data_IF_291088743911
#
_entry.id   IF_291088743911
#
_cell.length_a   1.000
_cell.length_b   1.000
_cell.length_c   1.000
_cell.angle_alpha   90.00
_cell.angle_beta   90.00
_cell.angle_gamma   90.00
#
_symmetry.space_group_name_H-M   'P 1'
#
loop_
_entity.id
_entity.type
_entity.pdbx_description
1 polymer ?
#
# COMPACT_ATOMS: atom_id res chain seq x y z
N UNK A 1 -27.02 -12.93 -10.87
CA UNK A 1 -26.55 -14.54 -10.89
C UNK A 1 -25.89 -14.62 -9.43
N UNK A 2 -26.61 -15.92 -8.80
CA UNK A 2 -26.40 -16.09 -7.37
C UNK A 2 -25.09 -17.21 -7.81
N UNK A 3 -24.54 -16.83 -6.56
CA UNK A 3 -22.92 -17.18 -6.48
C UNK A 3 -22.93 -18.07 -5.52
N UNK A 4 -22.84 -19.66 -5.47
CA UNK A 4 -22.55 -20.49 -4.50
C UNK A 4 -21.08 -20.83 -4.41
N UNK A 5 -20.88 -21.49 -3.52
CA UNK A 5 -19.26 -20.93 -2.66
C UNK A 5 -19.09 -22.31 -1.96
N UNK A 6 -18.53 -23.59 -2.24
CA UNK A 6 -18.42 -24.50 -1.79
C UNK A 6 -16.87 -24.60 -1.28
N UNK A 7 -16.77 -25.36 0.21
CA UNK A 7 -15.33 -25.94 0.83
C UNK A 7 -14.90 -26.86 -0.28
N UNK A 8 -13.24 -26.89 -0.85
CA UNK A 8 -13.33 -28.19 -1.32
C UNK A 8 -12.15 -28.94 -0.56
N UNK A 9 -11.75 -29.80 -0.66
CA UNK A 9 -10.22 -30.69 -0.08
C UNK A 9 -9.65 -30.29 -1.05
N UNK A 10 -8.70 -29.57 -2.16
CA UNK A 10 -7.98 -29.75 -2.76
C UNK A 10 -6.52 -30.41 -2.79
N UNK A 11 -6.32 -31.41 -3.78
CA UNK A 11 -5.05 -31.95 -4.14
C UNK A 11 -3.82 -30.97 -4.60
N UNK A 12 -4.22 -29.92 -4.80
CA UNK A 12 -3.42 -29.43 -5.62
C UNK A 12 -2.64 -28.25 -4.42
N UNK A 13 -1.73 -28.11 -4.45
CA UNK A 13 -0.89 -27.32 -3.27
C UNK A 13 -0.40 -25.82 -4.13
N UNK A 14 -1.29 -24.87 -3.46
CA UNK A 14 -0.30 -23.26 -4.75
C UNK A 14 0.64 -23.03 -4.09
N UNK A 15 1.32 -22.53 -5.04
CA UNK A 15 2.38 -21.68 -4.85
C UNK A 15 2.90 -20.16 -4.40
N UNK A 16 3.70 -20.18 -3.17
CA UNK A 16 3.82 -18.87 -2.43
C UNK A 16 5.25 -18.40 -2.83
N UNK A 17 5.95 -17.84 -3.23
CA UNK A 17 7.41 -17.80 -3.50
C UNK A 17 7.47 -15.91 -3.42
N UNK A 18 8.09 -15.39 -2.86
CA UNK A 18 9.21 -14.44 -2.30
C UNK A 18 10.39 -13.94 -2.18
N UNK A 19 11.10 -12.92 -2.76
CA UNK A 19 12.21 -12.23 -2.65
C UNK A 19 12.31 -10.96 -2.27
N UNK A 20 13.03 -10.74 -1.46
CA UNK A 20 12.79 -8.88 -1.03
C UNK A 20 14.35 -8.98 -0.95
N UNK A 21 15.06 -7.42 -1.12
CA UNK A 21 16.18 -7.14 -1.18
C UNK A 21 16.17 -5.64 -0.80
N UNK A 22 16.93 -5.20 0.15
CA UNK A 22 16.68 -3.82 1.18
C UNK A 22 18.24 -3.10 0.95
N UNK A 23 18.46 -1.88 1.23
CA UNK A 23 19.69 -1.21 1.07
C UNK A 23 19.47 -0.26 1.80
N UNK A 24 20.32 0.16 2.85
CA UNK A 24 19.87 1.74 3.47
C UNK A 24 21.60 2.22 3.22
N UNK A 25 22.39 3.08 2.22
CA UNK A 25 23.55 3.55 2.50
C UNK A 25 23.63 4.88 2.90
N UNK A 26 24.02 5.12 4.01
CA UNK A 26 24.53 7.22 4.50
C UNK A 26 26.02 7.16 3.52
N UNK A 27 26.55 8.18 2.90
CA UNK A 27 27.18 8.34 2.18
C UNK A 27 27.68 10.01 3.01
N UNK A 28 28.57 11.14 2.33
CA UNK A 28 29.26 12.31 2.89
C UNK A 28 28.74 12.76 3.98
N UNK A 29 29.28 12.06 5.35
CA UNK A 29 29.22 12.40 6.51
C UNK A 29 27.33 12.07 7.01
N UNK A 30 27.31 11.34 6.40
CA UNK A 30 25.60 10.86 6.58
C UNK A 30 24.58 12.12 6.03
N UNK A 31 25.38 13.46 5.23
CA UNK A 31 24.25 13.88 4.91
C UNK A 31 23.50 13.70 3.36
N UNK A 32 23.77 12.75 3.07
CA UNK A 32 23.22 11.93 2.00
C UNK A 32 22.77 10.42 2.41
N UNK A 33 21.51 9.83 2.66
CA UNK A 33 20.97 8.69 2.54
C UNK A 33 20.49 8.09 1.28
N UNK A 34 20.94 7.12 0.93
CA UNK A 34 20.39 6.20 -0.07
C UNK A 34 19.48 4.88 0.58
N UNK A 35 18.32 4.87 0.55
CA UNK A 35 17.59 3.61 0.04
C UNK A 35 17.12 2.59 -0.90
N UNK A 36 17.18 1.96 -0.86
CA UNK A 36 16.73 0.94 -1.94
C UNK A 36 15.81 -0.45 -1.56
N UNK A 37 15.09 -0.47 -1.98
CA UNK A 37 14.26 -1.78 -1.48
C UNK A 37 13.87 -2.05 -3.26
N UNK A 38 13.78 -3.85 -3.64
CA UNK A 38 13.37 -4.33 -4.69
C UNK A 38 12.42 -5.73 -4.01
N UNK A 39 11.11 -6.03 -4.38
CA UNK A 39 10.57 -7.42 -3.63
C UNK A 39 10.08 -7.34 -4.98
N UNK A 40 10.26 -9.14 -5.36
CA UNK A 40 9.84 -9.86 -6.23
C UNK A 40 8.72 -11.30 -5.22
N UNK A 41 7.29 -11.16 -5.85
CA UNK A 41 6.39 -11.95 -4.97
C UNK A 41 5.46 -12.72 -6.05
N UNK A 42 5.22 -14.03 -6.33
CA UNK A 42 4.99 -14.84 -7.17
C UNK A 42 3.75 -15.49 -6.00
N UNK A 43 2.43 -15.22 -6.65
CA UNK A 43 1.22 -15.90 -5.54
C UNK A 43 -0.02 -16.78 -6.82
N UNK A 44 0.40 -18.00 -6.68
CA UNK A 44 -0.73 -18.89 -6.72
C UNK A 44 -1.92 -18.90 -6.29
N UNK A 45 -3.29 -19.12 -7.03
CA UNK A 45 -4.55 -19.56 -6.29
C UNK A 45 -4.99 -20.29 -7.15
N UNK A 46 -5.66 -21.77 -6.37
CA UNK A 46 -6.56 -22.20 -6.93
C UNK A 46 -8.01 -22.34 -6.76
N UNK A 47 -8.86 -22.53 -7.61
CA UNK A 47 -10.24 -22.87 -7.69
C UNK A 47 -10.71 -23.57 -8.75
N UNK A 48 -12.16 -24.23 -8.13
CA UNK A 48 -12.64 -24.87 -8.95
C UNK A 48 -14.12 -23.96 -9.60
N UNK A 49 -14.03 -23.98 -11.04
CA UNK A 49 -14.80 -23.50 -11.39
C UNK A 49 -16.18 -24.43 -12.20
N UNK A 50 -17.26 -24.39 -12.31
CA UNK A 50 -18.50 -25.15 -12.63
C UNK A 50 -18.87 -23.93 -13.90
N UNK A 51 -18.56 -24.48 -15.18
CA UNK A 51 -18.70 -23.68 -16.57
C UNK A 51 -20.24 -24.46 -17.46
N UNK A 52 -21.28 -23.82 -17.69
CA UNK A 52 -21.96 -24.14 -18.74
C UNK A 52 -23.40 -25.06 -17.82
N UNK A 53 -23.66 -24.51 -16.40
CA UNK A 53 -24.50 -25.47 -15.68
C UNK A 53 -25.76 -24.20 -15.95
N UNK A 54 -26.75 -24.64 -16.05
CA UNK A 54 -28.40 -23.87 -15.43
C UNK A 54 -28.22 -23.71 -13.88
N UNK A 55 -29.01 -22.77 -13.47
CA UNK A 55 -28.84 -22.45 -12.14
C UNK A 55 -29.90 -23.43 -11.04
N UNK A 56 -30.39 -23.49 -11.75
CA UNK A 56 -31.65 -25.08 -11.70
C UNK A 56 -30.98 -26.29 -11.17
N UNK A 57 -30.32 -26.40 -12.06
CA UNK A 57 -29.74 -28.06 -12.53
C UNK A 57 -28.54 -27.86 -11.09
N UNK A 58 -27.79 -26.94 -10.75
CA UNK A 58 -26.93 -26.41 -9.66
C UNK A 58 -27.47 -26.21 -8.38
N UNK A 59 -28.78 -25.92 -8.26
CA UNK A 59 -29.40 -25.98 -6.72
C UNK A 59 -30.02 -27.66 -7.01
N UNK A 60 -30.51 -28.38 -7.85
CA UNK A 60 -30.79 -29.49 -7.48
C UNK A 60 -29.48 -30.60 -7.19
N UNK A 61 -28.77 -30.28 -7.71
CA UNK A 61 -27.16 -30.86 -7.03
C UNK A 61 -26.63 -30.58 -6.05
N UNK A 62 -26.71 -29.60 -5.59
CA UNK A 62 -26.53 -28.85 -3.72
C UNK A 62 -27.49 -29.68 -3.07
N UNK A 63 -28.40 -29.38 -3.46
CA UNK A 63 -29.73 -30.46 -2.50
C UNK A 63 -29.43 -32.03 -2.68
N UNK A 64 -28.98 -32.38 -3.03
CA UNK A 64 -28.99 -33.78 -3.62
C UNK A 64 -27.51 -34.28 -3.11
N UNK A 65 -26.51 -33.37 -3.00
CA UNK A 65 -24.93 -33.62 -2.72
C UNK A 65 -24.04 -33.77 -3.17
N UNK A 66 -24.81 -33.87 -4.75
CA UNK A 66 -24.13 -34.78 -5.79
C UNK A 66 -23.46 -33.32 -6.67
N UNK A 67 -23.06 -32.10 -6.13
CA UNK A 67 -22.21 -31.53 -7.10
C UNK A 67 -21.00 -31.66 -7.31
N UNK A 68 -20.64 -32.01 -8.41
CA UNK A 68 -19.24 -32.50 -9.32
C UNK A 68 -18.02 -31.38 -8.75
N UNK A 69 -17.18 -31.72 -8.33
CA UNK A 69 -15.87 -31.09 -8.65
C UNK A 69 -15.87 -30.20 -9.81
N UNK A 70 -15.79 -28.95 -10.02
CA UNK A 70 -15.40 -28.39 -11.34
C UNK A 70 -14.01 -28.34 -11.50
N UNK A 71 -13.31 -27.55 -13.25
CA UNK A 71 -12.70 -27.67 -13.64
C UNK A 71 -11.81 -26.92 -12.90
N UNK A 72 -10.34 -26.77 -12.42
CA UNK A 72 -9.25 -26.40 -11.79
C UNK A 72 -8.96 -25.11 -12.52
N UNK A 73 -9.25 -23.89 -12.07
CA UNK A 73 -8.76 -22.82 -12.45
C UNK A 73 -7.60 -22.32 -11.20
N UNK A 74 -6.37 -22.14 -12.45
CA UNK A 74 -5.03 -21.45 -11.54
C UNK A 74 -4.77 -20.09 -11.86
N UNK A 75 -4.92 -19.55 -10.85
CA UNK A 75 -4.80 -17.77 -10.85
C UNK A 75 -3.51 -17.58 -10.09
N UNK A 76 -2.19 -16.98 -11.39
CA UNK A 76 -0.69 -16.75 -10.71
C UNK A 76 -0.75 -15.39 -11.27
N UNK A 77 -0.80 -14.64 -10.00
CA UNK A 77 -0.01 -13.19 -9.91
C UNK A 77 1.46 -12.84 -9.30
N UNK A 78 2.20 -12.33 -10.56
CA UNK A 78 3.42 -12.15 -10.15
C UNK A 78 3.73 -10.51 -10.35
N UNK A 79 3.99 -10.08 -9.23
CA UNK A 79 4.03 -8.53 -8.52
C UNK A 79 5.52 -8.58 -8.45
N UNK A 80 6.36 -7.02 -9.10
CA UNK A 80 7.61 -7.13 -8.71
C UNK A 80 7.01 -5.46 -8.11
N UNK A 81 7.76 -5.15 -7.11
CA UNK A 81 7.54 -3.67 -6.78
C UNK A 81 9.73 -3.10 -6.37
N UNK A 82 9.87 -1.87 -6.30
CA UNK A 82 10.87 -0.96 -6.68
C UNK A 82 10.61 -0.30 -6.13
N UNK A 83 11.73 0.20 -4.93
CA UNK A 83 11.46 1.76 -4.00
C UNK A 83 12.54 2.21 -4.04
N UNK A 84 13.06 2.88 -4.60
CA UNK A 84 14.55 3.79 -4.30
C UNK A 84 14.27 5.59 -3.96
N UNK A 85 15.23 6.03 -3.07
CA UNK A 85 15.12 7.18 -2.62
C UNK A 85 16.25 8.01 -2.10
N UNK A 86 16.45 9.06 -2.09
CA UNK A 86 17.89 9.66 -1.94
C UNK A 86 17.23 10.84 -1.07
N UNK A 87 17.99 11.05 0.00
CA UNK A 87 17.61 12.29 1.17
C UNK A 87 18.71 12.95 1.08
N UNK A 88 18.96 14.22 1.53
CA UNK A 88 19.47 15.37 2.13
C UNK A 88 19.42 15.77 3.11
N UNK A 89 19.99 15.83 3.80
CA UNK A 89 19.66 16.47 5.26
C UNK A 89 20.81 17.43 6.14
N UNK A 90 20.56 18.91 6.27
CA UNK A 90 21.21 19.87 6.23
C UNK A 90 20.10 20.67 7.54
N UNK A 91 21.24 21.37 8.42
CA UNK A 91 20.54 22.09 9.40
C UNK A 91 19.54 23.08 9.11
N UNK A 92 19.86 23.50 7.81
CA UNK A 92 18.58 24.47 7.32
C UNK A 92 17.64 23.94 5.92
N UNK A 93 17.84 22.71 5.84
CA UNK A 93 16.92 22.29 4.53
C UNK A 93 17.53 20.99 4.52
N UNK A 94 15.84 19.53 4.31
CA UNK A 94 15.58 18.43 4.19
C UNK A 94 15.65 18.63 2.64
N UNK A 95 16.04 17.83 1.68
CA UNK A 95 15.49 17.64 0.59
C UNK A 95 15.34 15.61 0.17
N UNK A 96 14.31 15.46 0.21
CA UNK A 96 13.92 13.88 -0.43
C UNK A 96 13.41 14.04 -1.66
N UNK A 97 13.39 12.67 -2.70
CA UNK A 97 13.21 12.37 -3.54
C UNK A 97 13.33 10.57 -3.74
N UNK A 98 11.88 10.16 -4.43
CA UNK A 98 11.77 9.19 -3.96
C UNK A 98 11.27 8.53 -5.19
N UNK A 99 11.18 7.61 -5.72
CA UNK A 99 10.99 6.64 -7.29
C UNK A 99 10.39 5.19 -6.73
N UNK A 100 8.66 5.02 -6.38
CA UNK A 100 8.31 3.73 -6.15
C UNK A 100 7.84 3.52 -7.35
N UNK A 101 8.10 1.49 -7.59
CA UNK A 101 7.06 1.61 -8.78
C UNK A 101 7.02 0.67 -8.25
N UNK A 102 5.54 -0.14 -9.10
CA UNK A 102 4.46 -1.58 -8.60
C UNK A 102 4.19 -1.87 -9.96
N UNK A 103 4.03 -2.93 -10.34
CA UNK A 103 4.07 -3.97 -11.54
C UNK A 103 3.59 -5.77 -11.23
N UNK A 104 2.24 -5.84 -11.40
CA UNK A 104 1.26 -6.52 -11.22
C UNK A 104 1.05 -7.19 -12.34
N UNK A 105 1.17 -8.75 -12.84
CA UNK A 105 0.61 -9.46 -13.70
C UNK A 105 0.10 -10.79 -13.17
N UNK A 106 -1.34 -10.83 -13.51
CA UNK A 106 -1.85 -11.94 -13.64
C UNK A 106 -2.79 -12.38 -14.72
N UNK A 107 -2.45 -13.87 -14.45
CA UNK A 107 -3.32 -15.08 -15.38
C UNK A 107 -3.68 -15.90 -14.70
N UNK A 108 -4.84 -16.01 -16.14
CA UNK A 108 -5.66 -17.30 -14.88
C UNK A 108 -5.43 -18.38 -16.20
N UNK A 109 -5.57 -19.62 -15.80
CA UNK A 109 -5.43 -20.71 -16.79
C UNK A 109 -6.93 -21.13 -17.79
N UNK A 110 -8.11 -20.77 -17.19
CA UNK A 110 -9.08 -21.13 -17.93
C UNK A 110 -9.58 -20.11 -18.83
N UNK A 111 -9.27 -18.77 -18.37
CA UNK A 111 -9.60 -17.13 -18.69
C UNK A 111 -8.40 -16.40 -19.31
N UNK A 112 -8.26 -16.48 -20.70
CA UNK A 112 -7.20 -15.43 -21.14
C UNK A 112 -7.98 -13.95 -21.18
N UNK A 113 -9.17 -13.80 -20.73
CA UNK A 113 -9.43 -12.54 -20.77
C UNK A 113 -9.36 -11.83 -19.34
N UNK A 114 -9.03 -12.89 -18.34
CA UNK A 114 -8.44 -12.10 -17.13
C UNK A 114 -7.17 -12.06 -17.21
N UNK A 115 -6.43 -12.01 -18.05
CA UNK A 115 -4.75 -11.48 -18.13
C UNK A 115 -4.82 -9.77 -17.74
N UNK A 116 -4.24 -9.38 -16.78
CA UNK A 116 -3.84 -7.84 -15.95
C UNK A 116 -2.53 -7.75 -16.27
N UNK A 117 -2.31 -6.86 -17.01
CA UNK A 117 -1.03 -6.13 -16.81
C UNK A 117 -1.20 -4.56 -16.44
N UNK A 118 -0.84 -4.39 -14.86
CA UNK A 118 -0.93 -3.20 -13.88
C UNK A 118 0.43 -2.72 -13.64
N UNK A 119 0.58 -1.40 -13.56
CA UNK A 119 1.78 -1.03 -12.76
C UNK A 119 1.55 0.54 -12.52
N UNK A 120 2.01 0.87 -11.40
CA UNK A 120 2.13 2.38 -10.66
C UNK A 120 3.62 2.65 -10.69
N UNK A 121 3.47 3.64 -11.51
CA UNK A 121 5.23 4.79 -11.47
C UNK A 121 4.65 5.82 -10.34
N UNK A 122 5.12 5.92 -8.98
CA UNK A 122 5.11 7.05 -8.47
C UNK A 122 6.82 7.87 -8.23
N UNK A 123 6.77 9.13 -8.44
CA UNK A 123 7.78 9.93 -8.09
C UNK A 123 7.19 10.95 -7.30
N UNK A 124 7.40 10.81 -5.86
CA UNK A 124 7.70 12.00 -5.06
C UNK A 124 8.75 12.79 -4.88
N UNK A 125 8.93 14.14 -4.58
CA UNK A 125 9.93 15.11 -3.99
C UNK A 125 9.21 15.75 -3.04
N UNK A 126 10.24 16.27 -2.01
CA UNK A 126 9.43 16.64 -0.60
C UNK A 126 10.70 17.79 -0.45
N UNK A 127 10.43 18.74 -0.26
CA UNK A 127 11.14 19.74 0.63
C UNK A 127 11.12 20.25 2.04
N UNK A 128 11.54 20.14 3.07
CA UNK A 128 11.38 21.01 4.06
C UNK A 128 12.32 22.08 4.41
N UNK A 129 11.92 23.29 4.91
CA UNK A 129 12.99 24.30 5.59
C UNK A 129 13.21 24.82 6.74
N UNK A 130 14.34 24.51 7.61
CA UNK A 130 13.95 24.41 9.13
C UNK A 130 14.53 26.25 9.23
N UNK A 131 13.43 27.05 9.78
CA UNK A 131 13.71 28.12 9.88
C UNK A 131 13.92 29.07 11.35
N UNK A 132 14.52 30.11 11.47
CA UNK A 132 14.79 30.20 12.99
C UNK A 132 13.31 30.66 13.88
N UNK A 133 13.20 30.32 15.28
CA UNK A 133 13.19 30.12 16.16
C UNK A 133 11.88 28.54 15.98
N UNK A 134 12.17 27.81 15.56
CA UNK A 134 11.75 26.33 15.03
C UNK A 134 10.31 26.89 14.42
N UNK A 135 10.38 27.51 13.41
CA UNK A 135 9.38 27.59 12.24
C UNK A 135 9.52 26.79 11.26
N UNK A 136 8.99 25.47 10.76
CA UNK A 136 9.17 24.34 9.28
C UNK A 136 8.39 25.04 8.56
N UNK A 137 8.89 25.04 7.12
CA UNK A 137 7.68 25.06 5.91
C UNK A 137 8.32 23.88 5.14
N UNK A 138 7.23 22.88 4.70
CA UNK A 138 7.42 21.67 3.77
C UNK A 138 6.70 21.86 3.15
N UNK A 139 7.16 21.31 1.98
CA UNK A 139 5.86 20.88 0.63
C UNK A 139 6.51 19.28 0.07
N UNK A 140 5.90 19.05 -0.37
CA UNK A 140 5.38 17.43 -1.40
C UNK A 140 5.16 17.76 -2.55
N UNK A 141 5.54 16.98 -3.40
CA UNK A 141 4.90 17.03 -5.10
C UNK A 141 4.87 15.53 -5.53
N UNK A 142 3.81 15.05 -5.41
CA UNK A 142 4.21 13.27 -6.33
C UNK A 142 3.11 13.61 -7.53
N UNK A 143 4.06 12.76 -8.82
CA UNK A 143 3.24 11.76 -9.56
C UNK A 143 3.37 10.44 -9.47
N UNK A 144 1.71 10.07 -9.68
CA UNK A 144 1.68 8.61 -10.14
C UNK A 144 0.96 9.03 -11.13
N UNK A 145 1.98 7.40 -12.22
CA UNK A 145 1.38 7.60 -13.60
C UNK A 145 1.11 5.85 -13.12
N UNK A 146 0.09 5.62 -14.11
CA UNK A 146 -0.55 4.36 -13.71
C UNK A 146 -1.06 3.69 -15.35
N UNK A 147 -0.26 2.23 -15.59
CA UNK A 147 -0.91 1.42 -16.47
C UNK A 147 -1.22 -0.09 -16.46
N UNK A 148 -2.09 -0.13 -17.72
CA UNK A 148 -2.63 -1.11 -17.87
C UNK A 148 -4.32 -1.15 -16.99
N UNK A 149 -4.30 0.72 -16.97
CA UNK A 149 -5.53 0.43 -16.19
C UNK A 149 -6.42 0.73 -17.63
N UNK A 150 -7.48 -0.03 -18.36
CA UNK A 150 -8.43 0.13 -18.59
C UNK A 150 -9.99 0.16 -18.33
N UNK A 151 -10.81 1.22 -18.78
CA UNK A 151 -12.27 1.90 -18.62
C UNK A 151 -12.48 3.23 -17.84
N UNK A 152 -10.89 3.55 -17.60
CA UNK A 152 -10.84 4.82 -16.92
C UNK A 152 -9.95 6.01 -17.20
N UNK A 153 -10.45 7.17 -18.29
CA UNK A 153 -10.08 8.42 -18.63
C UNK A 153 -9.11 8.92 -17.88
N UNK A 154 -8.17 9.19 -18.12
CA UNK A 154 -6.65 9.80 -17.40
C UNK A 154 -6.51 9.53 -16.04
N UNK A 155 -5.74 8.26 -15.85
CA UNK A 155 -5.83 7.22 -14.81
C UNK A 155 -4.53 8.06 -13.76
N UNK A 156 -4.07 9.18 -14.50
CA UNK A 156 -2.56 9.50 -13.90
C UNK A 156 -3.00 10.57 -12.54
N UNK A 157 -2.59 11.21 -11.45
CA UNK A 157 -2.54 12.50 -10.96
C UNK A 157 -1.82 12.98 -10.02
N UNK A 158 -1.34 14.42 -10.21
CA UNK A 158 -0.15 14.97 -9.26
C UNK A 158 -1.16 15.35 -8.16
N UNK A 159 -0.29 14.80 -7.00
CA UNK A 159 -0.53 15.39 -5.42
C UNK A 159 -0.10 16.90 -4.80
N UNK A 160 -0.04 17.87 -5.06
CA UNK A 160 0.52 19.07 -4.25
C UNK A 160 0.57 18.76 -2.42
N UNK A 161 1.38 19.09 -2.06
CA UNK A 161 0.76 19.37 -0.60
C UNK A 161 1.96 20.42 0.00
N UNK A 162 1.40 21.38 0.96
CA UNK A 162 2.55 22.10 1.67
C UNK A 162 1.71 22.26 3.15
N UNK A 163 2.94 22.81 4.21
CA UNK A 163 2.68 22.93 5.24
C UNK A 163 3.60 23.66 5.98
N UNK A 164 3.03 24.45 7.15
CA UNK A 164 3.99 25.12 8.13
C UNK A 164 4.04 24.80 9.85
N UNK A 165 5.14 24.71 10.21
CA UNK A 165 4.15 24.30 11.43
C UNK A 165 5.39 25.12 12.38
N UNK A 166 4.77 25.55 13.77
CA UNK A 166 5.63 26.34 14.73
C UNK A 166 5.81 25.13 15.68
N UNK A 167 6.88 25.07 16.59
CA UNK A 167 7.01 24.37 17.51
C UNK A 167 7.42 25.75 19.01
N UNK A 168 6.69 25.49 20.12
CA UNK A 168 7.42 26.15 20.93
C UNK A 168 7.32 25.17 22.43
N UNK A 169 8.47 25.05 23.03
CA UNK A 169 8.44 23.64 24.21
C UNK A 169 7.66 22.34 23.68
N UNK A 170 7.32 22.26 24.59
CA UNK A 170 6.55 21.05 24.01
C UNK A 170 5.19 20.72 22.99
N UNK A 171 4.90 22.32 22.69
CA UNK A 171 3.91 22.22 21.77
C UNK A 171 4.09 22.60 20.86
N UNK A 172 3.72 21.83 19.44
CA UNK A 172 3.43 22.24 18.00
C UNK A 172 2.13 22.50 17.29
N UNK A 173 2.20 23.56 16.54
CA UNK A 173 1.16 24.06 15.97
C UNK A 173 1.16 23.60 14.06
N UNK A 174 0.34 22.61 13.81
CA UNK A 174 1.00 22.56 12.23
C UNK A 174 -0.50 22.89 11.20
N UNK A 175 -0.14 23.62 10.36
CA UNK A 175 -1.46 23.61 9.55
C UNK A 175 -0.75 23.15 8.05
N UNK A 176 -1.41 22.17 7.26
CA UNK A 176 -0.87 21.38 6.43
C UNK A 176 -2.20 21.71 5.23
N UNK A 177 -2.01 21.97 4.20
CA UNK A 177 -3.02 22.29 3.00
C UNK A 177 -2.99 20.81 1.97
N UNK A 178 -3.78 20.24 1.92
CA UNK A 178 -3.45 18.66 0.81
C UNK A 178 -4.59 19.31 -0.31
N UNK A 179 -3.67 18.83 -1.33
CA UNK A 179 -4.27 18.47 -2.82
C UNK A 179 -4.42 19.53 -3.13
N UNK A 180 -3.56 20.75 -3.22
CA UNK A 180 -3.34 22.06 -4.07
C UNK A 180 -4.09 22.44 -5.38
N UNK A 181 -3.48 21.49 -6.43
CA UNK A 181 -4.03 21.03 -7.61
C UNK A 181 -5.18 20.44 -7.61
N UNK A 182 -5.76 20.08 -6.73
CA UNK A 182 -7.16 19.50 -6.45
C UNK A 182 -7.56 17.60 -8.14
N UNK A 183 -6.02 17.44 -8.07
CA UNK A 183 -5.90 16.09 -9.02
C UNK A 183 -6.27 14.76 -8.35
N UNK A 184 -6.23 14.91 -7.19
CA UNK A 184 -6.43 13.66 -6.53
C UNK A 184 -7.72 12.51 -7.16
N UNK A 185 -7.06 11.15 -7.71
CA UNK A 185 -7.99 10.35 -8.01
C UNK A 185 -7.48 9.06 -7.13
N UNK A 186 -8.83 8.62 -6.39
CA UNK A 186 -8.86 6.93 -5.68
C UNK A 186 -9.60 6.17 -6.99
N UNK A 187 -8.53 5.62 -7.48
CA UNK A 187 -8.85 4.19 -8.38
C UNK A 187 -8.29 3.18 -7.91
N UNK A 188 -9.28 2.00 -7.80
CA UNK A 188 -9.09 0.83 -6.91
C UNK A 188 -8.87 -0.12 -8.47
N UNK A 189 -8.33 -0.97 -8.93
CA UNK A 189 -8.34 -2.25 -9.94
C UNK A 189 -8.50 -3.04 -9.05
N UNK A 190 -9.72 -4.08 -9.07
CA UNK A 190 -8.96 -5.38 -8.62
C UNK A 190 -9.42 -6.42 -9.85
N UNK A 191 -8.97 -7.68 -9.89
CA UNK A 191 -9.47 -8.82 -11.00
C UNK A 191 -9.36 -9.82 -10.34
N UNK A 192 -10.19 -10.55 -10.67
CA UNK A 192 -10.63 -11.67 -9.92
C UNK A 192 -10.72 -12.91 -11.08
N UNK A 193 -11.27 -13.90 -10.74
CA UNK A 193 -10.93 -14.97 -11.91
C UNK A 193 -11.61 -14.84 -13.09
N UNK A 194 -12.94 -14.29 -13.15
CA UNK A 194 -14.00 -14.16 -14.29
C UNK A 194 -14.29 -13.07 -14.27
N UNK A 195 -13.89 -11.55 -13.61
CA UNK A 195 -14.00 -9.91 -13.57
C UNK A 195 -12.71 -9.50 -13.15
N UNK A 196 -13.27 -8.34 -14.10
CA UNK A 196 -12.21 -7.03 -14.19
C UNK A 196 -12.51 -5.98 -12.99
N UNK A 197 -12.87 -5.22 -12.03
CA UNK A 197 -13.58 -4.64 -10.91
C UNK A 197 -12.81 -3.04 -11.72
N UNK A 198 -13.29 -1.83 -11.99
CA UNK A 198 -12.90 -0.96 -11.48
C UNK A 198 -13.97 0.04 -10.57
N UNK A 199 -13.05 0.74 -9.37
CA UNK A 199 -13.56 1.34 -8.20
C UNK A 199 -13.07 2.53 -8.18
N UNK A 200 -14.06 4.04 -8.53
CA UNK A 200 -13.53 5.39 -8.18
C UNK A 200 -14.05 5.81 -7.01
N UNK A 201 -13.53 6.18 -6.12
CA UNK A 201 -14.30 6.60 -5.19
C UNK A 201 -14.22 8.19 -4.99
N UNK A 202 -15.28 8.64 -4.56
CA UNK A 202 -15.18 9.80 -4.46
C UNK A 202 -14.20 10.84 -3.19
N UNK A 203 -13.14 11.56 -3.78
CA UNK A 203 -12.23 12.09 -2.70
C UNK A 203 -12.79 13.52 -2.20
N UNK A 204 -12.10 13.78 -1.24
CA UNK A 204 -12.29 15.29 -0.10
C UNK A 204 -11.12 16.08 -1.39
N UNK A 205 -11.85 16.79 -1.88
CA UNK A 205 -11.14 18.27 -2.58
C UNK A 205 -9.81 18.55 -1.70
N UNK A 206 -9.34 19.81 -2.45
CA UNK A 206 -8.10 20.24 -1.61
C UNK A 206 -9.19 21.06 -0.29
N UNK A 207 -8.24 20.65 0.34
CA UNK A 207 -8.68 20.95 1.95
C UNK A 207 -7.47 21.19 2.79
N UNK A 208 -7.95 22.33 4.01
CA UNK A 208 -6.70 22.55 4.85
C UNK A 208 -7.09 21.98 6.19
N UNK A 209 -6.28 21.26 6.98
CA UNK A 209 -5.84 20.64 8.59
C UNK A 209 -4.85 21.38 9.46
N UNK A 210 -5.79 22.34 10.66
CA UNK A 210 -4.87 22.57 11.30
C UNK A 210 -5.12 21.43 13.11
N UNK A 211 -3.58 21.41 13.02
CA UNK A 211 -3.16 19.70 14.31
C UNK A 211 -2.46 20.75 15.07
N UNK A 212 -3.11 20.72 16.49
CA UNK A 212 -2.25 20.79 17.26
C UNK A 212 -1.83 19.82 18.20
N UNK A 213 -0.45 19.28 18.54
CA UNK A 213 -0.02 18.57 19.30
C UNK A 213 1.14 18.95 20.27
N UNK A 214 0.63 18.06 21.78
CA UNK A 214 1.27 18.40 22.73
C UNK A 214 2.21 17.08 23.49
N UNK A 215 3.48 17.01 23.24
CA UNK A 215 4.46 16.00 24.09
C UNK A 215 4.21 16.10 25.61
N UNK A 216 3.53 15.54 26.13
CA UNK A 216 3.68 15.09 27.95
C UNK A 216 4.77 14.24 28.15
N UNK A 217 5.86 15.20 28.63
CA UNK A 217 7.19 14.70 28.99
C UNK A 217 7.17 13.64 30.55
N UNK A 218 5.66 13.64 30.75
CA UNK A 218 5.63 12.88 32.20
C UNK A 218 4.96 11.78 32.56
N UNK A 219 5.38 10.80 31.52
CA UNK A 219 4.64 9.47 32.51
C UNK A 219 6.26 9.26 33.55
N UNK A 220 6.54 8.52 35.06
CA UNK A 220 6.87 8.24 35.72
C UNK A 220 8.44 7.51 35.31
N UNK A 221 9.24 7.88 35.40
CA UNK A 221 10.64 6.47 35.58
C UNK A 221 10.50 5.68 34.88
N UNK A 222 9.31 5.14 33.68
CA UNK A 222 9.79 4.18 32.89
C UNK A 222 11.11 4.79 32.02
N UNK A 223 11.57 3.81 32.48
CA UNK A 223 13.56 3.89 31.57
C UNK A 223 13.17 3.79 30.17
N UNK A 224 14.07 4.38 29.35
CA UNK A 224 13.73 4.98 27.88
C UNK A 224 14.00 3.78 26.89
N UNK A 225 14.28 2.71 27.70
CA UNK A 225 14.58 1.11 26.82
C UNK A 225 13.03 0.69 26.44
N UNK A 226 12.07 0.81 27.21
CA UNK A 226 10.07 0.55 27.11
C UNK A 226 9.91 1.17 25.72
N UNK A 227 9.97 2.59 25.19
CA UNK A 227 9.12 3.58 25.06
C UNK A 227 10.04 3.31 23.14
N UNK A 228 11.39 2.91 22.90
CA UNK A 228 12.06 2.29 21.67
C UNK A 228 11.44 1.54 21.50
N UNK A 229 11.77 0.38 22.00
CA UNK A 229 11.15 -1.29 22.08
C UNK A 229 9.36 -1.10 21.19
N UNK A 230 8.38 -0.25 21.70
CA UNK A 230 7.22 -0.38 21.85
C UNK A 230 7.11 0.49 20.25
N UNK A 231 7.83 1.38 20.08
CA UNK A 231 7.95 2.20 18.48
C UNK A 231 8.29 1.27 17.83
N UNK A 232 9.62 0.50 17.90
CA UNK A 232 9.62 -0.71 17.03
C UNK A 232 8.85 -1.55 16.77
N UNK A 233 7.58 -2.45 18.21
CA UNK A 233 6.84 -2.99 17.75
C UNK A 233 5.95 -2.55 17.31
N UNK A 234 5.31 -1.11 17.29
CA UNK A 234 4.31 -0.77 16.49
C UNK A 234 4.49 -0.58 15.00
N UNK A 235 5.77 -0.12 14.43
CA UNK A 235 6.59 0.18 13.44
C UNK A 235 6.10 -1.11 12.41
N UNK A 236 6.57 -2.25 13.03
CA UNK A 236 6.63 -4.07 12.62
C UNK A 236 5.80 -4.10 12.70
N UNK A 237 4.18 -4.04 13.53
CA UNK A 237 3.06 -4.56 13.59
C UNK A 237 2.23 -3.81 12.17
N UNK A 238 2.43 -2.68 11.54
CA UNK A 238 2.47 -1.72 10.98
C UNK A 238 2.80 -2.18 8.95
N UNK A 239 3.12 -2.87 9.13
CA UNK A 239 3.74 -3.86 8.31
C UNK A 239 3.31 -4.76 7.44
N UNK A 240 2.22 -4.44 6.15
CA UNK A 240 1.42 -5.24 5.36
C UNK A 240 2.09 -6.76 5.82
N UNK A 241 1.38 -7.62 6.50
CA UNK A 241 1.85 -9.29 6.56
C UNK A 241 2.24 -9.15 8.14
N UNK A 242 2.44 -8.14 8.96
CA UNK A 242 2.72 -8.78 9.90
C UNK A 242 1.27 -9.68 10.98
N UNK A 243 2.30 -10.20 12.09
CA UNK A 243 1.00 -11.34 12.52
C UNK A 243 0.72 -10.47 13.39
N UNK A 244 -0.56 -10.75 14.52
CA UNK A 244 -1.42 -10.20 15.83
C UNK A 244 -0.16 -9.77 16.72
N UNK A 245 -0.30 -9.09 16.80
CA UNK A 245 0.70 -8.74 18.24
C UNK A 245 0.33 -9.26 19.53
N UNK A 246 1.54 -9.42 20.38
CA UNK A 246 1.34 -10.94 21.74
C UNK A 246 0.61 -10.01 22.58
N UNK A 247 -0.73 -10.65 23.24
CA UNK A 247 -1.17 -10.66 23.99
C UNK A 247 -0.37 -10.11 25.40
N UNK A 248 -0.39 -8.62 26.26
CA UNK A 248 0.28 -8.24 27.10
C UNK A 248 0.44 -9.88 28.45
N UNK A 249 1.31 -9.29 29.17
CA UNK A 249 1.77 -10.59 30.26
C UNK A 249 0.46 -10.22 31.48
N UNK A 250 0.01 -11.73 31.22
CA UNK A 250 -0.98 -12.01 33.09
C UNK A 250 -0.54 -11.05 34.11
N UNK A 251 -1.65 -10.38 34.86
CA UNK A 251 -1.40 -9.77 35.78
C UNK A 251 -1.03 -10.79 37.01
#
# INVERSE_FOLDING_TARGET
>A
GKRYMQTVNADIIPWNIGWDMMSNIPFCNKMFQFHSRTAVNYNERVAYVLREQNAADIEQMIDAGTLPLGEASHTGNLRVSSDLSLRFTHKIVDIGIRNSNIYSLTRNSLNDQSKSHIGDWIITGDVTFHLPKAWNISTDIGYTGRYGYTGIDDPNEILWNASVDKTWGNATLTLKVYDLLHDKKNIVQTVGEDYVSYKKFNTLPTYAMLTFTYKLNRMGNLKAKGAAAWQQQMIESARPGGGRPPMGPPR
#
